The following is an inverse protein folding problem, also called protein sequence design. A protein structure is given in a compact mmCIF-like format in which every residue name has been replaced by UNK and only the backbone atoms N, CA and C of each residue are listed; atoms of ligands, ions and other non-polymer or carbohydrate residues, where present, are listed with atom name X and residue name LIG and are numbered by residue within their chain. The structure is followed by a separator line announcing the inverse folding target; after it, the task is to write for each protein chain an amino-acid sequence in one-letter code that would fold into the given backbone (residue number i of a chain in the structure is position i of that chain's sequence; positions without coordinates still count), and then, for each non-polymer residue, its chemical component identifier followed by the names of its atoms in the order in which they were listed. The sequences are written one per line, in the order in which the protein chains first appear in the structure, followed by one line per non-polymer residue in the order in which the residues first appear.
data_IF_940181677327
#
_entry.id   IF_940181677327
#
_cell.length_a   1.000
_cell.length_b   1.000
_cell.length_c   1.000
_cell.angle_alpha   90.00
_cell.angle_beta   90.00
_cell.angle_gamma   90.00
#
_symmetry.space_group_name_H-M   'P 1'
#
loop_
_entity.id
_entity.type
_entity.pdbx_description
1 polymer ?
#
# COMPACT_ATOMS: atom_id res chain seq x y z
N UNK A 1 -23.81 2.63 23.74
CA UNK A 1 -24.14 3.21 24.35
C UNK A 1 -25.01 4.52 24.16
N UNK A 2 -26.44 4.33 24.44
CA UNK A 2 -26.86 5.58 23.90
C UNK A 2 -26.75 7.09 23.99
N UNK A 3 -26.15 7.64 22.98
CA UNK A 3 -25.72 9.07 22.57
C UNK A 3 -23.60 8.66 22.64
N UNK A 4 -23.02 7.46 22.26
CA UNK A 4 -21.86 7.40 21.53
C UNK A 4 -21.67 8.71 20.68
N UNK A 5 -21.05 9.69 20.67
CA UNK A 5 -20.34 10.50 19.87
C UNK A 5 -19.68 9.91 18.64
N UNK A 6 -20.71 9.89 17.64
CA UNK A 6 -20.32 9.39 16.15
C UNK A 6 -19.10 10.32 16.02
N UNK A 7 -18.09 10.05 15.47
CA UNK A 7 -16.84 10.74 15.39
C UNK A 7 -17.12 11.19 13.64
N UNK A 8 -18.11 12.53 13.93
CA UNK A 8 -18.53 13.22 12.10
C UNK A 8 -17.72 13.01 11.51
N UNK A 9 -16.55 13.29 11.81
CA UNK A 9 -14.55 13.68 10.65
C UNK A 9 -13.99 12.90 11.00
N UNK A 10 -13.52 12.17 9.97
CA UNK A 10 -12.64 11.07 10.30
C UNK A 10 -11.29 11.45 10.80
N UNK A 11 -10.99 10.78 11.44
CA UNK A 11 -9.51 11.18 12.51
C UNK A 11 -8.46 11.66 10.95
N UNK A 12 -7.95 13.51 10.75
CA UNK A 12 -7.20 13.71 9.84
C UNK A 12 -5.97 13.04 9.58
N UNK A 13 -5.14 12.43 10.41
CA UNK A 13 -3.98 11.58 10.43
C UNK A 13 -4.07 9.85 10.06
N UNK A 14 -5.43 9.86 10.31
CA UNK A 14 -5.61 7.77 10.25
C UNK A 14 -5.63 7.98 8.59
N UNK A 15 -4.18 6.61 8.52
CA UNK A 15 -4.14 6.05 6.95
C UNK A 15 -5.20 5.20 7.37
N UNK A 16 -6.15 5.31 6.56
CA UNK A 16 -7.55 4.59 6.35
C UNK A 16 -7.39 3.49 5.07
N UNK A 17 -8.17 2.34 5.12
CA UNK A 17 -7.82 1.66 4.03
C UNK A 17 -7.90 2.09 2.70
N UNK A 18 -8.98 3.08 2.67
CA UNK A 18 -9.97 3.89 1.74
C UNK A 18 -8.12 4.57 1.12
N UNK A 19 -7.52 5.48 1.95
CA UNK A 19 -6.44 6.78 1.79
C UNK A 19 -5.29 5.79 1.65
N UNK A 20 -4.73 4.13 1.84
CA UNK A 20 -3.99 3.55 1.74
C UNK A 20 -4.08 3.06 0.11
N UNK A 21 -5.59 2.72 -0.44
CA UNK A 21 -5.85 2.16 -1.58
C UNK A 21 -5.38 2.82 -2.72
N UNK A 22 -6.18 4.27 -1.75
CA UNK A 22 -5.78 4.86 -3.17
C UNK A 22 -4.97 5.81 -3.85
N UNK A 23 -3.70 5.77 -3.45
CA UNK A 23 -2.47 5.81 -4.03
C UNK A 23 -1.77 4.22 -4.26
N UNK A 24 -1.55 3.03 -3.53
CA UNK A 24 -1.05 1.97 -4.12
C UNK A 24 -1.65 1.14 -4.75
N UNK A 25 -3.33 1.13 -5.00
CA UNK A 25 -3.48 0.49 -6.40
C UNK A 25 -2.56 1.50 -7.54
N UNK A 26 -3.14 2.61 -7.88
CA UNK A 26 -2.75 2.75 -9.41
C UNK A 26 -1.05 2.71 -9.21
N UNK A 27 -0.24 2.91 -8.55
CA UNK A 27 0.91 2.66 -8.57
C UNK A 27 1.49 1.47 -8.85
N UNK A 28 0.74 -0.01 -8.17
CA UNK A 28 0.99 -1.29 -8.36
C UNK A 28 0.94 -1.30 -9.92
N UNK A 29 -0.31 -0.84 -10.33
CA UNK A 29 -0.88 -1.48 -11.64
C UNK A 29 -0.05 -0.45 -12.70
N UNK A 30 0.52 0.60 -12.32
CA UNK A 30 1.55 1.09 -13.33
C UNK A 30 3.15 0.59 -13.13
N UNK A 31 3.50 0.12 -12.42
CA UNK A 31 4.41 -0.65 -11.93
C UNK A 31 4.43 -1.66 -12.72
N UNK A 32 3.25 -2.81 -12.64
CA UNK A 32 3.35 -3.75 -12.66
C UNK A 32 2.93 -3.46 -14.45
N UNK A 33 2.64 -2.64 -15.14
CA UNK A 33 2.45 -2.82 -16.91
C UNK A 33 3.72 -2.48 -17.57
N UNK A 34 4.34 -1.29 -16.75
CA UNK A 34 5.72 -1.91 -16.96
C UNK A 34 6.38 -2.65 -16.92
N UNK A 35 6.50 -3.00 -15.34
CA UNK A 35 7.31 -4.15 -15.67
C UNK A 35 6.94 -5.51 -16.98
N UNK A 36 5.44 -5.53 -17.37
CA UNK A 36 5.39 -5.98 -18.16
C UNK A 36 5.81 -5.78 -19.91
N UNK A 37 5.76 -4.63 -19.83
CA UNK A 37 6.14 -4.07 -21.16
C UNK A 37 7.73 -4.07 -21.85
N UNK A 38 8.57 -4.12 -20.45
CA UNK A 38 9.72 -4.32 -20.34
C UNK A 38 10.60 -6.01 -20.06
N UNK A 39 9.83 -7.02 -20.02
CA UNK A 39 9.88 -8.40 -19.91
C UNK A 39 10.74 -8.73 -18.81
N UNK A 40 10.45 -7.81 -17.30
CA UNK A 40 11.17 -7.72 -15.94
C UNK A 40 9.90 -8.00 -15.46
N UNK A 41 9.08 -8.54 -15.16
CA UNK A 41 7.87 -8.99 -13.90
C UNK A 41 8.70 -9.81 -13.16
N UNK A 42 9.16 -10.76 -13.67
CA UNK A 42 10.25 -11.78 -12.40
C UNK A 42 11.17 -10.79 -11.44
N UNK A 43 11.70 -10.20 -12.12
CA UNK A 43 12.35 -9.43 -10.64
C UNK A 43 12.05 -8.11 -10.36
N UNK A 44 10.89 -7.52 -10.73
CA UNK A 44 9.99 -6.68 -9.62
C UNK A 44 9.19 -7.84 -8.69
N UNK A 45 9.02 -8.95 -8.73
CA UNK A 45 8.56 -9.99 -8.21
C UNK A 45 9.52 -9.85 -6.92
N UNK A 46 10.78 -10.28 -7.46
CA UNK A 46 11.71 -10.63 -6.45
C UNK A 46 12.59 -9.43 -5.73
N UNK A 47 12.28 -8.06 -6.11
CA UNK A 47 12.83 -7.08 -5.58
C UNK A 47 11.25 -6.55 -4.52
N UNK A 48 10.31 -6.84 -4.67
CA UNK A 48 9.21 -6.16 -3.82
C UNK A 48 9.43 -7.22 -2.66
N UNK A 49 9.58 -8.56 -2.65
CA UNK A 49 9.80 -9.53 -1.76
C UNK A 49 10.69 -9.07 -0.98
N UNK A 50 12.04 -8.79 -1.47
CA UNK A 50 13.48 -8.42 -0.48
C UNK A 50 12.72 -7.24 -0.13
N UNK A 51 12.43 -6.01 -0.66
CA UNK A 51 12.04 -5.08 0.21
C UNK A 51 10.75 -5.23 0.94
N UNK A 52 9.77 -5.98 1.03
CA UNK A 52 8.99 -6.47 1.94
C UNK A 52 9.66 -7.46 3.57
N UNK A 53 10.63 -8.40 2.83
CA UNK A 53 11.82 -8.49 3.79
C UNK A 53 12.60 -7.90 4.98
N UNK A 54 13.18 -6.62 4.47
CA UNK A 54 14.05 -6.14 4.34
C UNK A 54 12.71 -4.67 5.82
N UNK A 55 11.67 -4.40 4.92
CA UNK A 55 10.52 -3.32 5.89
C UNK A 55 10.23 -4.40 7.25
N UNK A 56 9.97 -5.85 6.93
CA UNK A 56 9.42 -6.88 8.00
C UNK A 56 10.68 -6.84 9.20
N UNK A 57 11.90 -6.92 9.07
CA UNK A 57 13.12 -6.90 10.22
C UNK A 57 13.94 -5.69 10.44
N UNK A 58 13.35 -4.63 9.71
CA UNK A 58 13.53 -3.51 10.00
C UNK A 58 12.10 -2.97 11.34
N UNK A 59 11.55 -3.61 10.84
CA UNK A 59 10.16 -2.75 11.66
C UNK A 59 10.31 -3.21 13.25
N UNK A 60 11.32 -3.85 13.95
CA UNK A 60 11.82 -4.45 15.30
C UNK A 60 11.49 -3.47 16.14
#
# INVERSE_FOLDING_TARGET
MPGSPYIEEPPKKLLTWRRLLSFSIPSLLVTTYLAFFYDVVFQMMVAFTFFFILTAIMRR
#
